data_IF_748865563077
#
_entry.id   IF_748865563077
#
_cell.length_a   1.000
_cell.length_b   1.000
_cell.length_c   1.000
_cell.angle_alpha   90.00
_cell.angle_beta   90.00
_cell.angle_gamma   90.00
#
_symmetry.space_group_name_H-M   'P 1'
#
loop_
_entity.id
_entity.type
_entity.pdbx_description
1 polymer ?
#
# COMPACT_ATOMS: atom_id res chain seq x y z
N UNK A 1 17.68 38.08 -5.15
CA UNK A 1 17.81 37.38 -5.27
C UNK A 1 16.47 36.10 -4.88
N UNK A 2 15.99 35.58 -6.11
CA UNK A 2 14.64 35.17 -5.92
C UNK A 2 15.00 33.98 -6.59
N UNK A 3 15.61 34.02 -7.19
CA UNK A 3 16.30 32.45 -8.38
C UNK A 3 16.46 31.01 -7.57
N UNK A 4 15.60 30.68 -7.17
CA UNK A 4 15.12 29.35 -6.26
C UNK A 4 13.89 28.83 -5.82
N UNK A 5 13.06 29.74 -5.54
CA UNK A 5 11.80 30.06 -4.70
C UNK A 5 10.98 28.30 -5.51
N UNK A 6 10.87 29.07 -6.59
CA UNK A 6 9.85 28.35 -7.68
C UNK A 6 10.54 26.59 -7.36
N UNK A 7 12.00 26.61 -8.07
CA UNK A 7 12.24 25.38 -7.60
C UNK A 7 12.07 24.20 -6.57
N UNK A 8 12.16 24.78 -5.49
CA UNK A 8 11.81 24.57 -3.80
C UNK A 8 10.05 24.22 -4.01
N UNK A 9 9.98 25.22 -4.44
CA UNK A 9 7.62 25.25 -4.77
C UNK A 9 7.96 23.78 -5.57
N UNK A 10 8.07 23.77 -6.85
CA UNK A 10 7.96 22.57 -8.11
C UNK A 10 8.88 21.21 -6.73
N UNK A 11 9.53 21.29 -6.32
CA UNK A 11 10.16 19.91 -5.58
C UNK A 11 9.16 19.27 -4.36
N UNK A 12 8.72 20.34 -3.89
CA UNK A 12 8.09 19.88 -2.85
C UNK A 12 6.79 19.30 -3.43
N UNK A 13 5.79 20.14 -4.23
CA UNK A 13 4.20 19.21 -4.72
C UNK A 13 5.04 18.06 -5.86
N UNK A 14 6.21 18.06 -6.39
CA UNK A 14 6.81 16.85 -6.79
C UNK A 14 6.47 15.62 -6.13
N UNK A 15 7.59 15.67 -4.58
CA UNK A 15 7.81 14.67 -3.80
C UNK A 15 6.42 14.24 -3.17
N UNK A 16 5.43 15.34 -2.63
CA UNK A 16 4.09 15.28 -2.07
C UNK A 16 3.04 14.36 -3.33
N UNK A 17 3.04 14.31 -4.42
CA UNK A 17 2.28 14.01 -5.15
C UNK A 17 2.83 12.54 -5.49
N UNK A 18 3.96 12.23 -5.80
CA UNK A 18 4.82 11.16 -5.40
C UNK A 18 4.49 10.09 -4.25
N UNK A 19 4.61 10.59 -3.11
CA UNK A 19 4.08 10.14 -2.09
C UNK A 19 2.80 9.83 -1.78
N UNK A 20 2.17 10.43 -2.00
CA UNK A 20 0.63 10.36 -2.73
C UNK A 20 0.03 9.05 -3.51
N UNK A 21 0.69 8.91 -4.68
CA UNK A 21 0.06 8.13 -5.33
C UNK A 21 0.51 6.51 -5.28
N UNK A 22 2.20 6.84 -4.65
CA UNK A 22 2.56 5.51 -3.57
C UNK A 22 1.99 5.61 -2.08
N UNK A 23 0.89 6.29 -2.09
CA UNK A 23 0.46 5.97 -0.57
C UNK A 23 -0.51 4.51 -0.81
N UNK A 24 0.18 3.42 0.10
CA UNK A 24 -0.16 2.53 0.33
C UNK A 24 -1.96 2.50 0.99
N UNK A 25 -2.07 3.43 0.94
CA UNK A 25 -3.83 3.46 1.95
C UNK A 25 -5.02 2.75 1.31
N UNK A 26 -4.63 2.22 -0.36
CA UNK A 26 -6.01 1.60 -0.75
C UNK A 26 -4.95 -0.20 -0.84
N UNK A 27 -3.79 -0.38 -0.69
CA UNK A 27 -3.59 -1.27 -1.02
C UNK A 27 -3.96 -2.42 0.26
N UNK A 28 -4.01 -2.38 0.68
CA UNK A 28 -4.63 -3.00 2.08
C UNK A 28 -6.10 -3.69 0.82
N UNK A 29 -6.66 -3.21 0.57
CA UNK A 29 -8.04 -3.52 -0.01
C UNK A 29 -8.37 -3.99 -0.81
N UNK A 30 -7.33 -3.46 -1.90
CA UNK A 30 -6.80 -4.66 -3.04
C UNK A 30 -5.96 -6.08 -2.76
N UNK A 31 -5.39 -6.08 -1.43
CA UNK A 31 -5.13 -7.23 -1.28
C UNK A 31 -5.98 -8.62 -0.93
N UNK A 32 -7.08 -8.48 0.06
CA UNK A 32 -8.40 -8.67 0.01
C UNK A 32 -9.12 -9.24 -1.28
N UNK A 33 -8.95 -7.67 -2.41
CA UNK A 33 -10.00 -8.21 -3.12
C UNK A 33 -9.53 -8.90 -4.42
N UNK A 34 -7.83 -9.28 -4.32
CA UNK A 34 -6.79 -9.90 -4.90
C UNK A 34 -7.48 -11.77 -5.16
N UNK A 35 -7.88 -11.73 -3.58
CA UNK A 35 -8.29 -12.88 -3.13
C UNK A 35 -9.96 -12.97 -3.48
N UNK A 36 -10.56 -12.22 -4.13
CA UNK A 36 -12.14 -12.54 -4.19
C UNK A 36 -11.89 -13.83 -5.95
N UNK A 37 -11.28 -13.92 -6.59
CA UNK A 37 -11.31 -15.32 -7.43
C UNK A 37 -11.49 -16.28 -6.51
N UNK A 38 -10.71 -16.67 -5.19
CA UNK A 38 -11.02 -17.70 -4.62
C UNK A 38 -11.63 -17.65 -3.13
N UNK A 39 -12.06 -16.37 -3.26
CA UNK A 39 -12.63 -15.64 -2.10
C UNK A 39 -14.17 -17.24 -1.39
N UNK A 40 -14.57 -17.96 -2.05
CA UNK A 40 -15.24 -19.04 -2.01
C UNK A 40 -14.22 -20.82 -1.46
N UNK A 41 -13.12 -20.72 -1.98
CA UNK A 41 -12.20 -21.48 -1.81
C UNK A 41 -12.13 -21.66 -0.26
N UNK A 42 -12.36 -22.98 0.63
CA UNK A 42 -12.32 -23.09 1.82
C UNK A 42 -10.38 -23.46 1.92
N UNK A 43 -9.91 -23.74 1.05
CA UNK A 43 -8.27 -24.03 1.27
C UNK A 43 -7.80 -22.74 0.86
N UNK A 44 -8.38 -21.79 0.19
CA UNK A 44 -7.06 -20.54 0.64
C UNK A 44 -7.51 -19.60 2.04
N UNK A 45 -9.00 -19.62 2.56
CA UNK A 45 -9.36 -18.94 3.48
C UNK A 45 -8.64 -19.99 5.04
N UNK A 46 -7.66 -21.13 4.72
CA UNK A 46 -7.28 -22.01 6.16
C UNK A 46 -5.70 -21.12 6.12
N UNK A 47 -5.15 -21.09 4.27
CA UNK A 47 -3.70 -20.53 4.26
C UNK A 47 -3.74 -18.75 4.74
N UNK A 48 -4.66 -18.12 4.60
CA UNK A 48 -4.73 -16.77 4.99
C UNK A 48 -4.45 -17.07 6.34
N UNK A 49 -5.37 -17.32 7.69
CA UNK A 49 -5.47 -17.59 8.79
C UNK A 49 -3.85 -17.72 9.63
N UNK A 50 -3.35 -18.79 8.75
CA UNK A 50 -1.65 -19.25 8.61
C UNK A 50 -1.08 -18.22 8.49
N UNK A 51 -1.34 -17.51 7.59
CA UNK A 51 -0.23 -16.72 6.93
C UNK A 51 -0.17 -15.21 7.77
N UNK A 52 -1.99 -14.77 8.88
CA UNK A 52 -1.60 -13.73 9.39
C UNK A 52 -1.33 -14.55 10.65
N UNK A 53 -1.34 -15.19 11.65
CA UNK A 53 -0.76 -16.12 12.21
C UNK A 53 0.63 -16.05 12.87
N UNK A 54 1.05 -16.38 11.52
CA UNK A 54 2.53 -16.17 11.32
C UNK A 54 3.33 -15.24 11.34
N UNK A 55 2.98 -14.19 10.58
CA UNK A 55 3.23 -12.50 10.46
C UNK A 55 3.18 -12.07 11.75
N UNK A 56 2.19 -12.27 12.55
CA UNK A 56 2.08 -11.48 13.95
C UNK A 56 2.91 -12.25 15.01
N UNK A 57 3.71 -13.37 14.89
CA UNK A 57 4.71 -14.00 15.51
C UNK A 57 5.96 -13.41 15.15
N UNK A 58 6.35 -13.48 13.90
CA UNK A 58 7.13 -12.75 13.43
C UNK A 58 7.84 -11.15 13.44
N UNK A 59 6.63 -10.27 13.77
CA UNK A 59 6.94 -9.19 14.36
C UNK A 59 6.56 -8.67 15.96
#
# INVERSE_FOLDING_TARGET
>A
MIRGLGTIVVMVAFIGLSLWVFSPRRKAEFDDATLLPFADDPEAIKQLEQAKTSRSRAQ
#
